data_IF_536180529955
#
_entry.id   IF_536180529955
#
_cell.length_a   1.000
_cell.length_b   1.000
_cell.length_c   1.000
_cell.angle_alpha   90.00
_cell.angle_beta   90.00
_cell.angle_gamma   90.00
#
_symmetry.space_group_name_H-M   'P 1'
#
loop_
_entity.id
_entity.type
_entity.pdbx_description
1 polymer ?
#
# COMPACT_ATOMS: atom_id res chain seq x y z
N UNK A 1 -17.69 6.10 21.02
CA UNK A 1 -17.81 6.02 19.65
C UNK A 1 -17.08 4.66 19.88
N UNK A 2 -17.13 3.35 19.17
CA UNK A 2 -16.24 2.40 19.20
C UNK A 2 -14.93 2.96 18.24
N UNK A 3 -13.90 2.72 18.69
CA UNK A 3 -12.53 2.66 18.08
C UNK A 3 -12.80 1.76 16.66
N UNK A 4 -12.54 2.39 15.80
CA UNK A 4 -11.99 1.57 14.53
C UNK A 4 -11.21 0.81 14.89
N UNK A 5 -10.85 -0.54 14.86
CA UNK A 5 -9.90 -1.50 15.24
C UNK A 5 -8.61 -1.34 14.35
N UNK A 6 -7.57 -1.47 14.94
CA UNK A 6 -5.90 -1.61 14.26
C UNK A 6 -6.22 -2.25 13.19
N UNK A 7 -6.99 -3.16 12.70
CA UNK A 7 -7.00 -3.94 12.02
C UNK A 7 -7.89 -3.64 10.73
N UNK A 8 -9.02 -2.61 11.53
CA UNK A 8 -9.77 -1.79 10.19
C UNK A 8 -9.07 -0.45 9.58
N UNK A 9 -8.17 -0.13 10.24
CA UNK A 9 -7.19 1.47 10.14
C UNK A 9 -6.50 0.82 9.04
N UNK A 10 -5.78 -0.20 9.34
CA UNK A 10 -4.40 -1.00 8.61
C UNK A 10 -5.49 -1.35 6.93
N UNK A 11 -6.88 -2.32 7.15
CA UNK A 11 -7.06 -2.30 5.75
C UNK A 11 -7.49 -0.93 5.39
N UNK A 12 -8.26 0.09 5.78
CA UNK A 12 -8.38 1.00 5.05
C UNK A 12 -7.44 1.60 4.61
N UNK A 13 -5.93 2.05 4.92
CA UNK A 13 -4.74 2.85 4.65
C UNK A 13 -4.29 1.58 3.35
N UNK A 14 -4.31 0.33 3.39
CA UNK A 14 -3.75 -0.45 2.67
C UNK A 14 -4.81 -0.52 1.45
N UNK A 15 -5.52 -0.03 1.69
CA UNK A 15 -7.46 0.39 0.28
C UNK A 15 -6.81 1.67 -0.48
N UNK A 16 -6.69 2.47 0.42
CA UNK A 16 -6.24 3.93 0.34
C UNK A 16 -5.25 4.07 -0.76
N UNK A 17 -4.60 3.15 -0.72
CA UNK A 17 -2.50 2.85 -1.79
C UNK A 17 -3.20 2.24 -2.66
N UNK A 18 -3.50 1.61 -2.64
CA UNK A 18 -4.32 0.67 -4.01
C UNK A 18 -5.19 1.44 -4.75
N UNK A 19 -6.49 2.31 -4.59
CA UNK A 19 -7.51 2.61 -4.78
C UNK A 19 -6.70 3.99 -5.75
N UNK A 20 -5.42 4.18 -5.07
CA UNK A 20 -4.55 5.50 -5.56
C UNK A 20 -3.90 5.50 -7.13
N UNK A 21 -3.72 3.75 -6.68
CA UNK A 21 -3.07 3.35 -8.13
C UNK A 21 -3.75 2.83 -8.95
N UNK A 22 -4.94 1.59 -8.78
CA UNK A 22 -5.04 1.18 -9.29
C UNK A 22 -6.19 2.29 -9.73
N UNK A 23 -6.18 3.65 -10.17
CA UNK A 23 -7.57 3.93 -10.51
C UNK A 23 -7.95 3.56 -12.22
N UNK A 24 -9.09 3.89 -12.20
CA UNK A 24 -8.83 3.37 -14.16
C UNK A 24 -8.17 3.97 -14.97
N UNK A 25 -7.74 2.62 -15.45
CA UNK A 25 -6.67 2.70 -16.71
C UNK A 25 -5.71 2.56 -16.39
N UNK A 26 -5.38 2.43 -14.80
CA UNK A 26 -3.78 2.27 -14.72
C UNK A 26 -2.99 3.69 -14.78
N UNK A 27 -3.94 4.81 -15.14
CA UNK A 27 -2.89 5.84 -15.71
C UNK A 27 -2.57 6.79 -14.66
N UNK A 28 -2.54 6.33 -13.29
CA UNK A 28 -1.70 6.69 -12.07
C UNK A 28 -0.17 5.86 -12.51
N UNK A 29 -0.29 4.51 -12.65
CA UNK A 29 0.88 3.69 -12.80
C UNK A 29 2.01 3.96 -13.93
N UNK A 30 1.51 4.49 -15.15
CA UNK A 30 2.02 4.68 -16.19
C UNK A 30 2.69 6.18 -16.29
N UNK A 31 2.05 6.84 -15.23
CA UNK A 31 2.93 8.16 -14.98
C UNK A 31 4.04 8.13 -13.81
N UNK A 32 4.34 7.16 -13.14
CA UNK A 32 5.27 7.21 -12.41
C UNK A 32 6.89 7.11 -13.26
N UNK A 33 7.66 7.28 -12.12
CA UNK A 33 9.25 7.31 -13.00
C UNK A 33 9.43 6.12 -13.01
N UNK A 34 10.08 5.16 -13.67
CA UNK A 34 10.07 3.77 -14.31
C UNK A 34 10.60 2.97 -13.27
N UNK A 35 11.61 3.59 -12.30
CA UNK A 35 12.39 3.20 -10.86
C UNK A 35 10.90 2.96 -9.96
N UNK A 36 10.31 4.09 -9.64
CA UNK A 36 9.07 3.63 -9.00
C UNK A 36 8.39 2.87 -9.20
N UNK A 37 7.62 2.86 -10.45
CA UNK A 37 6.58 1.94 -11.16
C UNK A 37 7.73 0.71 -11.16
N UNK A 38 8.10 0.04 -11.37
CA UNK A 38 8.99 -1.47 -11.54
C UNK A 38 9.39 -1.56 -10.10
N UNK A 39 9.49 -0.71 -9.18
CA UNK A 39 9.49 -1.35 -7.86
C UNK A 39 7.97 -1.19 -6.74
N UNK A 40 7.60 -0.63 -7.47
CA UNK A 40 6.09 -0.95 -6.43
C UNK A 40 4.79 -2.14 -7.35
N UNK A 41 4.88 -1.98 -8.29
CA UNK A 41 3.99 -2.46 -9.43
C UNK A 41 3.43 -4.02 -8.74
N UNK A 42 4.67 -4.87 -8.58
CA UNK A 42 4.80 -6.23 -7.98
C UNK A 42 3.91 -6.31 -6.85
N UNK A 43 4.83 -5.70 -6.09
CA UNK A 43 4.12 -6.17 -4.46
C UNK A 43 2.82 -5.34 -3.95
N UNK A 44 2.57 -4.18 -4.82
CA UNK A 44 1.38 -3.74 -4.89
C UNK A 44 0.12 -4.29 -5.10
N UNK A 45 0.77 -5.24 -6.27
CA UNK A 45 -0.61 -6.31 -6.96
C UNK A 45 -0.93 -7.03 -5.73
N UNK A 46 0.60 -7.70 -4.94
CA UNK A 46 0.22 -8.42 -3.67
C UNK A 46 -0.55 -7.93 -2.60
N UNK A 47 -0.69 -6.39 -2.16
CA UNK A 47 -1.02 -6.01 -1.74
C UNK A 47 -2.99 -5.96 -1.98
N UNK A 48 -2.74 -5.73 -2.78
CA UNK A 48 -4.38 -5.85 -4.18
C UNK A 48 -5.27 -7.34 -3.92
N UNK A 49 -4.72 -8.35 -4.20
CA UNK A 49 -4.88 -9.28 -3.71
C UNK A 49 -4.97 -10.28 -2.28
N UNK A 50 -4.24 -9.48 -1.45
CA UNK A 50 -4.36 -9.84 -0.14
C UNK A 50 -5.32 -8.90 0.74
N UNK A 51 -5.78 -8.05 -0.23
CA UNK A 51 -7.17 -7.16 0.59
C UNK A 51 -8.60 -7.91 -0.07
N UNK A 52 -8.29 -8.73 -1.22
CA UNK A 52 -9.69 -9.45 -1.23
C UNK A 52 -10.72 -9.84 -0.43
N UNK A 53 -11.84 -10.40 -0.11
CA UNK A 53 -12.66 -11.04 0.63
C UNK A 53 -12.07 -12.02 1.05
N UNK A 54 -12.28 -12.60 2.51
CA UNK A 54 -11.93 -14.23 2.61
C UNK A 54 -10.35 -14.70 2.65
N UNK A 55 -9.51 -13.50 2.43
CA UNK A 55 -7.89 -13.10 2.82
C UNK A 55 -7.73 -13.28 4.26
N UNK A 56 -6.65 -14.14 4.67
CA UNK A 56 -6.23 -13.82 6.14
C UNK A 56 -5.48 -12.79 5.79
N UNK A 57 -5.38 -11.99 7.30
CA UNK A 57 -4.59 -10.98 7.33
C UNK A 57 -3.65 -10.85 7.54
N UNK A 58 -2.63 -12.12 7.98
CA UNK A 58 -1.29 -11.96 7.77
C UNK A 58 -0.83 -12.01 6.32
N UNK A 59 -1.52 -12.17 5.45
CA UNK A 59 -1.51 -12.10 3.93
C UNK A 59 -0.78 -10.68 3.66
N UNK A 60 -1.82 -10.08 4.00
CA UNK A 60 -2.04 -8.34 3.68
C UNK A 60 -1.03 -8.12 4.91
N UNK A 61 -0.26 -8.26 5.78
CA UNK A 61 0.84 -7.57 6.86
C UNK A 61 1.75 -7.88 5.76
N UNK A 62 2.32 -9.16 5.32
CA UNK A 62 3.22 -9.85 4.35
C UNK A 62 3.38 -9.04 3.56
N UNK A 63 2.41 -9.04 2.47
CA UNK A 63 2.80 -8.11 1.50
C UNK A 63 2.52 -6.87 1.32
N UNK A 64 2.10 -6.18 2.20
CA UNK A 64 2.38 -4.29 2.81
C UNK A 64 3.86 -4.16 3.59
N UNK A 65 4.15 -5.18 4.41
CA UNK A 65 5.82 -4.92 4.59
C UNK A 65 6.61 -5.04 3.48
N UNK A 66 6.72 -6.02 2.48
CA UNK A 66 7.27 -5.97 1.21
C UNK A 66 7.27 -4.47 0.78
N UNK A 67 5.55 -3.87 0.29
CA UNK A 67 5.67 -3.32 -0.73
C UNK A 67 6.13 -1.81 0.18
N UNK A 68 5.85 -1.69 1.37
CA UNK A 68 6.52 -0.60 2.02
C UNK A 68 8.53 -0.44 2.15
N UNK A 69 8.75 -1.67 2.74
CA UNK A 69 10.35 -2.30 2.44
C UNK A 69 10.79 -1.57 0.72
N UNK A 70 10.42 -2.12 -0.16
CA UNK A 70 11.17 -2.10 -1.35
C UNK A 70 10.72 -0.10 -1.75
N UNK A 71 9.70 0.10 -1.50
CA UNK A 71 8.90 1.69 -1.47
C UNK A 71 10.01 2.44 -1.10
N UNK A 72 10.41 1.94 0.49
CA UNK A 72 11.48 2.85 1.07
C UNK A 72 12.99 3.15 0.47
N UNK A 73 13.12 2.69 -0.90
CA UNK A 73 14.26 2.78 -1.45
C UNK A 73 14.02 3.80 -2.85
N UNK A 74 13.12 3.72 -2.75
CA UNK A 74 12.49 4.84 -4.18
C UNK A 74 11.69 6.46 -3.55
N UNK A 75 11.61 6.31 -2.56
CA UNK A 75 10.84 7.46 -1.86
C UNK A 75 10.80 8.39 -2.76
N UNK A 76 12.92 9.18 -2.63
CA UNK A 76 12.55 10.50 -3.34
C UNK A 76 12.21 10.56 -4.44
N UNK A 77 11.53 10.24 -5.30
CA UNK A 77 11.20 9.76 -6.87
C UNK A 77 10.16 10.36 -6.80
N UNK A 78 8.96 9.25 -5.49
CA UNK A 78 7.69 9.20 -5.56
C UNK A 78 6.71 10.35 -5.39
N UNK A 79 5.99 10.55 -6.18
CA UNK A 79 4.90 12.09 -6.08
C UNK A 79 4.73 11.83 -4.61
N UNK A 80 4.34 13.29 -4.23
CA UNK A 80 4.23 13.26 -2.05
C UNK A 80 3.02 12.52 -2.08
N UNK A 81 1.99 12.40 -2.84
CA UNK A 81 0.70 11.65 -2.38
C UNK A 81 1.02 10.28 -2.45
N UNK A 82 1.76 9.20 -3.41
CA UNK A 82 1.47 8.31 -2.70
C UNK A 82 2.93 7.79 -1.45
N UNK A 83 3.79 8.66 -1.70
CA UNK A 83 4.63 8.62 -0.69
C UNK A 83 4.48 8.59 0.91
N UNK A 84 3.06 9.81 1.02
CA UNK A 84 2.48 10.22 1.81
C UNK A 84 1.65 9.06 2.70
N UNK A 85 0.83 8.05 1.70
CA UNK A 85 -0.15 7.09 1.67
C UNK A 85 0.63 6.37 2.43
N UNK A 86 1.79 5.54 1.73
CA UNK A 86 2.32 4.36 2.21
C UNK A 86 3.62 4.95 3.86
N UNK A 87 3.61 5.70 4.15
CA UNK A 87 3.79 6.29 5.10
C UNK A 87 2.98 5.84 6.13
N UNK A 88 1.96 6.40 6.02
CA UNK A 88 0.15 6.21 6.57
C UNK A 88 0.27 4.91 6.55
N UNK A 89 0.10 4.23 6.01
CA UNK A 89 0.15 2.93 5.95
C UNK A 89 1.41 1.77 6.46
N UNK A 90 2.74 2.32 6.92
CA UNK A 90 3.52 2.10 8.00
C UNK A 90 3.43 1.77 8.68
N UNK A 91 2.56 3.38 9.54
CA UNK A 91 2.60 3.77 10.89
C UNK A 91 0.96 2.70 11.02
N UNK A 92 0.18 2.39 10.70
CA UNK A 92 -1.11 1.50 10.72
C UNK A 92 -0.37 -0.17 10.76
N UNK A 93 0.47 -0.55 9.78
CA UNK A 93 1.49 -1.75 10.22
C UNK A 93 2.11 -1.95 11.32
N UNK A 94 2.56 -0.84 11.77
CA UNK A 94 3.12 -0.80 13.48
C UNK A 94 2.13 -1.09 14.53
N UNK A 95 1.16 -0.15 14.34
CA UNK A 95 0.35 -0.09 15.70
C UNK A 95 0.42 -1.49 16.51
N UNK A 96 -0.15 -2.51 15.62
CA UNK A 96 -0.71 -3.61 15.35
C UNK A 96 0.48 -4.79 16.29
N UNK A 97 1.64 -4.68 16.60
CA UNK A 97 2.26 -5.33 17.38
C UNK A 97 2.37 -4.97 18.56
#
# INVERSE_FOLDING_TARGET
>A
MPGITDEQAFKEAATRVVDLVFTDDDAYLDALPESVESAIATPLAEVYLALEEGRPLERLDRAVRLLVEVAGGVMSEMPPELADLLRELRFAGRGRT
#
